data_IF_415503122577
#
_entry.id   IF_415503122577
#
_cell.length_a   1.000
_cell.length_b   1.000
_cell.length_c   1.000
_cell.angle_alpha   90.00
_cell.angle_beta   90.00
_cell.angle_gamma   90.00
#
_symmetry.space_group_name_H-M   'P 1'
#
loop_
_entity.id
_entity.type
_entity.pdbx_description
1 polymer ?
#
# COMPACT_ATOMS: atom_id res chain seq x y z
N UNK A 1 -6.91 -5.60 -5.43
CA UNK A 1 -6.76 -6.88 -4.96
C UNK A 1 -5.86 -7.52 -5.99
N UNK A 2 -5.17 -7.97 -6.04
CA UNK A 2 -4.62 -9.49 -6.56
C UNK A 2 -5.56 -10.68 -7.10
N UNK A 3 -5.72 -11.20 -7.92
CA UNK A 3 -6.58 -12.51 -8.21
C UNK A 3 -6.00 -13.43 -7.19
N UNK A 4 -4.58 -13.13 -7.50
CA UNK A 4 -4.01 -14.44 -6.49
C UNK A 4 -4.58 -13.94 -4.74
N UNK A 5 -4.48 -12.80 -4.40
CA UNK A 5 -4.93 -12.58 -2.83
C UNK A 5 -5.73 -13.27 -2.96
N UNK A 6 -7.27 -13.10 -3.86
CA UNK A 6 -8.83 -13.28 -3.12
C UNK A 6 -8.30 -14.74 -3.85
N UNK A 7 -8.16 -15.60 -4.17
CA UNK A 7 -7.81 -17.07 -4.63
C UNK A 7 -7.29 -17.88 -3.62
N UNK A 8 -5.99 -16.67 -2.70
CA UNK A 8 -5.84 -17.59 -1.32
C UNK A 8 -6.35 -17.56 -0.58
N UNK A 9 -7.38 -16.13 -0.52
CA UNK A 9 -8.32 -15.95 0.84
C UNK A 9 -8.97 -17.32 1.02
N UNK A 10 -9.90 -16.90 -0.35
CA UNK A 10 -11.09 -18.06 -0.47
C UNK A 10 -10.69 -19.49 -0.41
N UNK A 11 -9.66 -19.79 -0.91
CA UNK A 11 -9.25 -21.43 -0.82
C UNK A 11 -8.75 -21.52 0.62
N UNK A 12 -7.88 -20.75 1.30
CA UNK A 12 -7.54 -20.72 3.14
C UNK A 12 -8.95 -21.09 3.80
N UNK A 13 -10.00 -20.39 3.14
CA UNK A 13 -11.18 -20.63 4.43
C UNK A 13 -11.84 -22.00 4.12
N UNK A 14 -11.77 -22.04 2.36
CA UNK A 14 -11.86 -23.44 2.14
C UNK A 14 -12.10 -24.55 2.46
N UNK A 15 -10.61 -24.59 2.97
CA UNK A 15 -9.66 -25.93 3.47
C UNK A 15 -10.32 -25.96 4.90
N UNK A 16 -10.53 -24.96 5.52
CA UNK A 16 -10.77 -25.01 7.09
C UNK A 16 -12.23 -25.79 7.09
N UNK A 17 -12.53 -24.92 5.90
CA UNK A 17 -14.57 -25.29 6.66
C UNK A 17 -14.63 -26.84 5.91
N UNK A 18 -14.09 -27.21 4.82
CA UNK A 18 -13.84 -28.66 4.58
C UNK A 18 -13.38 -29.42 5.67
N UNK A 19 -12.81 -29.21 6.02
CA UNK A 19 -12.00 -29.97 7.12
C UNK A 19 -13.32 -30.25 8.60
N UNK A 20 -13.31 -28.97 8.94
CA UNK A 20 -14.97 -28.95 9.78
C UNK A 20 -16.20 -29.81 9.13
N UNK A 21 -16.20 -29.75 8.10
CA UNK A 21 -17.61 -30.75 7.58
C UNK A 21 -17.50 -32.12 7.93
N UNK A 22 -16.27 -32.11 7.48
CA UNK A 22 -15.70 -33.85 7.07
C UNK A 22 -15.38 -34.41 8.65
N UNK A 23 -14.83 -33.86 9.77
CA UNK A 23 -15.33 -34.13 11.36
C UNK A 23 -17.02 -34.40 11.70
N UNK A 24 -18.23 -34.33 11.11
CA UNK A 24 -19.42 -34.14 11.35
C UNK A 24 -19.83 -32.78 11.40
N UNK A 25 -18.95 -31.96 11.13
CA UNK A 25 -19.69 -30.35 11.26
C UNK A 25 -19.95 -29.77 12.71
N UNK A 26 -19.20 -29.72 13.33
CA UNK A 26 -19.02 -29.60 14.76
C UNK A 26 -17.92 -27.94 14.62
N UNK A 27 -18.46 -26.95 14.47
CA UNK A 27 -17.86 -25.94 14.63
C UNK A 27 -17.55 -25.33 16.42
N UNK A 28 -17.94 -25.52 16.89
CA UNK A 28 -18.11 -25.38 18.25
C UNK A 28 -16.58 -26.06 18.84
N UNK A 29 -16.23 -27.19 18.45
CA UNK A 29 -15.32 -28.03 18.70
C UNK A 29 -13.57 -27.18 18.51
N UNK A 30 -13.86 -26.08 17.02
CA UNK A 30 -12.92 -25.71 16.94
C UNK A 30 -12.65 -24.36 17.69
N UNK A 31 -13.71 -23.90 18.22
CA UNK A 31 -13.36 -22.46 19.21
C UNK A 31 -13.50 -22.37 20.54
N UNK A 32 -11.91 -22.62 20.95
CA UNK A 32 -12.08 -21.99 22.26
C UNK A 32 -11.97 -20.38 22.65
N UNK A 33 -12.63 -19.76 23.57
CA UNK A 33 -12.48 -18.83 24.36
C UNK A 33 -11.04 -17.91 24.81
N UNK A 34 -10.46 -18.98 25.21
CA UNK A 34 -8.85 -18.78 26.18
C UNK A 34 -8.17 -18.62 25.05
N UNK A 35 -8.15 -20.01 24.07
CA UNK A 35 -7.15 -20.00 23.09
C UNK A 35 -7.28 -18.67 22.33
N UNK A 36 -8.20 -18.22 21.65
CA UNK A 36 -8.64 -16.46 20.96
C UNK A 36 -7.89 -15.07 22.34
N UNK A 37 -8.57 -15.32 23.52
CA UNK A 37 -7.71 -14.15 24.40
C UNK A 37 -5.98 -14.35 24.10
N UNK A 38 -5.81 -15.85 24.92
CA UNK A 38 -3.84 -16.08 24.72
C UNK A 38 -3.83 -15.28 23.31
N UNK A 39 -4.04 -15.84 22.50
CA UNK A 39 -3.72 -15.90 20.79
C UNK A 39 -3.48 -14.18 20.77
N UNK A 40 -4.68 -13.28 20.84
CA UNK A 40 -4.75 -11.84 20.11
C UNK A 40 -4.44 -11.14 21.21
N UNK A 41 -4.36 -11.13 22.61
CA UNK A 41 -3.99 -10.71 23.32
C UNK A 41 -2.52 -10.71 23.85
N UNK A 42 -1.73 -12.27 23.17
CA UNK A 42 -0.33 -12.17 23.65
C UNK A 42 0.08 -11.65 22.07
N UNK A 43 -0.72 -11.34 20.78
CA UNK A 43 0.06 -11.18 19.73
C UNK A 43 0.21 -9.85 19.89
N UNK A 44 -1.31 -9.21 20.47
CA UNK A 44 -0.82 -7.45 20.87
C UNK A 44 -0.13 -7.23 21.40
N UNK A 45 -0.01 -7.68 22.87
CA UNK A 45 0.78 -7.17 23.31
C UNK A 45 2.62 -7.47 23.29
N UNK A 46 2.65 -8.48 22.39
CA UNK A 46 3.86 -8.68 21.30
C UNK A 46 4.35 -7.71 20.57
N UNK A 47 3.40 -7.08 19.85
CA UNK A 47 3.58 -6.27 18.50
C UNK A 47 3.76 -5.04 19.44
N UNK A 48 3.03 -4.63 20.30
CA UNK A 48 3.10 -3.44 21.06
C UNK A 48 4.14 -3.03 21.94
N UNK A 49 5.05 -4.38 22.43
CA UNK A 49 6.38 -4.34 22.80
C UNK A 49 7.27 -3.96 21.81
N UNK A 50 7.20 -4.06 20.56
CA UNK A 50 8.05 -4.24 19.20
C UNK A 50 8.06 -2.95 18.65
N UNK A 51 7.15 -2.69 18.86
CA UNK A 51 6.61 -1.25 17.52
C UNK A 51 6.27 -0.37 18.53
N UNK A 52 6.25 1.20 18.24
CA UNK A 52 5.71 2.39 18.52
C UNK A 52 4.45 2.14 18.35
N UNK A 53 3.78 3.06 19.49
CA UNK A 53 2.11 3.01 19.24
C UNK A 53 2.04 4.29 17.86
N UNK A 54 2.52 4.77 17.58
CA UNK A 54 2.60 5.46 16.38
C UNK A 54 2.54 4.91 15.33
N UNK A 55 3.48 4.21 14.89
CA UNK A 55 3.69 3.54 13.48
C UNK A 55 2.61 2.28 13.52
N UNK A 56 2.00 1.76 14.69
CA UNK A 56 0.72 0.57 15.01
C UNK A 56 -0.27 1.61 14.29
N UNK A 57 -0.68 2.64 15.09
CA UNK A 57 -1.78 3.18 14.20
C UNK A 57 -2.10 4.00 12.71
N UNK A 58 -0.76 3.92 12.27
CA UNK A 58 -0.66 4.63 10.86
C UNK A 58 -0.72 3.45 10.17
N UNK A 59 0.40 2.21 10.39
CA UNK A 59 1.18 1.01 9.71
C UNK A 59 0.04 0.02 9.46
N UNK A 60 -1.06 -0.02 10.33
CA UNK A 60 -2.25 -1.66 10.25
C UNK A 60 -3.27 -0.71 9.38
N UNK A 61 -4.04 0.36 9.42
CA UNK A 61 -4.95 0.56 8.38
C UNK A 61 -4.18 0.88 7.12
N UNK A 62 -3.03 1.18 6.81
CA UNK A 62 -2.25 1.38 5.60
C UNK A 62 -2.14 0.29 5.16
N UNK A 63 -1.30 -0.67 5.38
CA UNK A 63 -1.12 -2.52 5.38
C UNK A 63 -2.43 -3.17 5.13
N UNK A 64 -3.35 -3.28 5.77
CA UNK A 64 -4.94 -3.61 4.91
C UNK A 64 -5.43 -3.15 3.80
N UNK A 65 -5.23 -1.50 4.14
CA UNK A 65 -5.61 -1.26 2.85
C UNK A 65 -4.86 -1.31 1.63
N UNK A 66 -3.61 -1.31 1.71
CA UNK A 66 -3.22 -1.50 0.17
C UNK A 66 -2.88 -3.11 -0.28
N UNK A 67 -3.10 -4.44 0.96
CA UNK A 67 -3.40 -5.31 0.82
C UNK A 67 -4.46 -5.50 -0.31
N UNK A 68 -5.71 -4.80 -0.08
CA UNK A 68 -7.05 -4.64 -0.16
C UNK A 68 -7.51 -3.99 -1.89
N UNK A 69 -6.85 -3.09 -1.48
CA UNK A 69 -7.08 -1.93 -2.81
C UNK A 69 -6.35 -1.36 -4.03
N UNK A 70 -4.77 -1.81 -3.07
CA UNK A 70 -3.55 -1.26 -4.49
C UNK A 70 -4.07 -2.10 -5.91
N UNK A 71 -4.01 -1.04 -6.54
CA UNK A 71 -4.21 -1.59 -8.05
C UNK A 71 -2.88 -1.37 -9.24
N UNK A 72 -2.41 -2.35 -9.40
CA UNK A 72 -1.03 -2.27 -9.89
C UNK A 72 -1.16 -1.00 -10.69
N UNK A 73 -0.44 -0.16 -10.83
CA UNK A 73 -0.24 0.95 -11.84
C UNK A 73 0.53 -0.03 -13.20
N UNK A 74 0.26 -0.06 -14.15
CA UNK A 74 0.62 -0.71 -15.09
C UNK A 74 1.90 -0.16 -15.46
N UNK A 75 2.99 -0.36 -15.54
CA UNK A 75 4.39 0.58 -16.40
C UNK A 75 4.14 0.90 -17.69
N UNK A 76 3.64 0.81 -18.00
CA UNK A 76 3.07 1.10 -19.83
C UNK A 76 2.39 2.02 -19.47
N UNK A 77 1.13 2.31 -18.80
CA UNK A 77 0.35 3.46 -18.88
C UNK A 77 1.02 4.93 -18.23
N UNK A 78 2.45 4.68 -17.30
CA UNK A 78 2.78 5.65 -16.85
C UNK A 78 3.77 6.15 -17.78
N UNK A 79 4.43 4.85 -18.43
CA UNK A 79 5.47 5.39 -19.38
C UNK A 79 4.42 6.56 -20.52
N UNK A 80 3.21 6.44 -20.90
CA UNK A 80 2.30 7.32 -22.04
C UNK A 80 2.09 8.48 -21.25
N UNK A 81 1.32 8.21 -19.49
CA UNK A 81 1.89 9.58 -19.11
C UNK A 81 2.73 10.45 -19.06
N UNK A 82 4.37 9.93 -19.21
CA UNK A 82 5.34 10.78 -18.56
C UNK A 82 5.63 11.05 -19.99
N UNK A 83 5.32 10.70 -21.19
CA UNK A 83 5.24 11.39 -22.03
C UNK A 83 4.80 11.72 -23.04
N UNK A 84 3.67 12.07 -22.21
CA UNK A 84 2.51 13.09 -22.67
C UNK A 84 2.90 14.29 -22.21
N UNK A 85 3.20 14.51 -20.98
CA UNK A 85 4.13 15.36 -20.08
C UNK A 85 5.07 15.92 -20.77
N UNK A 86 5.97 15.46 -21.24
CA UNK A 86 6.90 15.70 -22.03
C UNK A 86 6.94 16.51 -23.35
N UNK A 87 5.80 16.02 -23.96
CA UNK A 87 5.16 16.53 -25.26
C UNK A 87 4.71 18.39 -25.65
N UNK A 88 3.72 18.46 -23.56
CA UNK A 88 3.45 19.48 -23.26
C UNK A 88 4.12 20.57 -23.26
N UNK A 89 5.50 19.98 -22.44
CA UNK A 89 6.44 20.68 -22.05
C UNK A 89 7.07 21.36 -23.05
N UNK A 90 7.25 20.37 -23.89
CA UNK A 90 8.21 20.59 -25.59
C UNK A 90 7.10 21.64 -25.88
N UNK A 91 5.95 21.56 -26.21
CA UNK A 91 5.26 22.18 -27.12
C UNK A 91 5.02 24.08 -26.45
N UNK A 92 4.43 23.95 -25.09
CA UNK A 92 3.80 25.03 -24.73
C UNK A 92 4.39 25.57 -23.45
N UNK A 93 5.83 24.75 -23.18
CA UNK A 93 6.59 25.19 -22.41
C UNK A 93 6.15 24.48 -20.54
N UNK A 94 7.09 24.85 -19.69
CA UNK A 94 6.14 24.26 -18.32
C UNK A 94 5.57 24.49 -17.72
N UNK A 95 4.81 25.84 -17.76
CA UNK A 95 3.85 26.91 -17.15
C UNK A 95 2.31 25.84 -17.59
N UNK A 96 2.39 25.58 -18.92
CA UNK A 96 1.31 24.43 -19.76
C UNK A 96 0.81 23.52 -18.33
N UNK A 97 1.87 22.76 -17.24
CA UNK A 97 1.40 21.65 -16.64
C UNK A 97 0.83 22.09 -15.52
N UNK A 98 0.73 23.45 -15.24
CA UNK A 98 -0.42 23.80 -14.02
C UNK A 98 -2.04 23.23 -14.69
N UNK A 99 -2.20 23.07 -15.43
CA UNK A 99 -3.49 22.98 -15.99
C UNK A 99 -3.95 21.78 -16.70
N UNK A 100 -2.44 20.89 -16.79
CA UNK A 100 -2.79 19.28 -17.15
C UNK A 100 -3.21 18.39 -15.83
N UNK A 101 -4.35 17.19 -16.12
CA UNK A 101 -4.77 16.52 -15.03
C UNK A 101 -4.01 15.18 -14.96
N UNK A 102 -3.15 15.16 -14.07
CA UNK A 102 -2.12 14.07 -13.87
C UNK A 102 -2.70 13.25 -13.05
N UNK A 103 -2.46 11.59 -13.10
CA UNK A 103 -3.55 10.61 -12.82
C UNK A 103 -3.15 10.13 -11.31
N UNK A 104 -1.30 10.19 -11.32
CA UNK A 104 -0.59 9.81 -10.55
C UNK A 104 -0.13 10.78 -9.38
N UNK A 105 -0.46 10.84 -8.62
CA UNK A 105 -0.53 12.30 -7.25
C UNK A 105 1.39 12.67 -6.99
N UNK A 106 2.38 11.38 -7.30
CA UNK A 106 3.39 11.63 -7.23
C UNK A 106 3.81 12.39 -8.64
N UNK A 107 3.69 11.81 -9.59
CA UNK A 107 4.13 12.31 -10.93
C UNK A 107 3.75 14.01 -11.00
N UNK A 108 1.93 14.46 -10.37
CA UNK A 108 1.69 15.63 -10.23
C UNK A 108 2.17 16.27 -9.66
N UNK A 109 2.91 16.03 -8.30
CA UNK A 109 3.61 16.75 -7.59
C UNK A 109 5.14 17.14 -7.65
N UNK A 110 6.11 16.26 -8.83
CA UNK A 110 6.55 16.77 -9.89
C UNK A 110 6.54 17.78 -10.82
N UNK A 111 5.52 17.43 -11.74
CA UNK A 111 4.97 18.37 -12.57
C UNK A 111 4.78 19.82 -12.05
N UNK A 112 4.30 19.97 -11.01
CA UNK A 112 4.03 21.13 -10.27
C UNK A 112 5.71 22.22 -10.05
N UNK A 113 6.12 20.97 -9.34
CA UNK A 113 7.54 21.90 -9.25
C UNK A 113 8.32 22.44 -10.27
N UNK A 114 8.07 21.80 -11.94
CA UNK A 114 8.44 21.87 -13.00
C UNK A 114 7.60 23.19 -13.40
N UNK A 115 6.82 23.23 -12.87
CA UNK A 115 6.29 24.60 -13.41
C UNK A 115 6.31 25.75 -12.81
N UNK A 116 6.44 25.59 -11.44
CA UNK A 116 6.86 26.47 -10.14
C UNK A 116 8.73 27.41 -10.51
N UNK A 117 9.36 26.24 -11.17
CA UNK A 117 10.68 26.88 -11.92
C UNK A 117 11.69 26.43 -10.68
N UNK A 118 11.14 25.87 -9.80
CA UNK A 118 12.32 24.91 -9.25
C UNK A 118 13.45 24.00 -10.17
N UNK A 119 14.58 24.40 -9.82
CA UNK A 119 15.88 23.37 -10.29
C UNK A 119 15.95 21.87 -10.13
N UNK A 120 16.70 21.46 -10.97
CA UNK A 120 16.42 19.85 -11.22
C UNK A 120 17.09 19.24 -10.06
N UNK A 121 18.06 20.08 -9.61
CA UNK A 121 18.79 19.12 -7.86
C UNK A 121 17.54 19.27 -7.00
N UNK A 122 17.03 20.12 -6.80
CA UNK A 122 15.62 20.41 -5.81
C UNK A 122 15.01 19.60 -6.15
N UNK A 123 14.30 19.42 -7.27
CA UNK A 123 13.08 18.50 -7.39
C UNK A 123 13.45 17.13 -7.15
N UNK A 124 15.09 16.89 -7.69
CA UNK A 124 15.16 15.25 -7.76
C UNK A 124 15.64 15.05 -6.42
N UNK A 125 16.19 15.97 -5.53
CA UNK A 125 16.41 15.37 -3.80
C UNK A 125 15.24 15.25 -3.03
N UNK A 126 14.24 16.12 -3.32
CA UNK A 126 12.87 16.56 -2.80
C UNK A 126 12.00 14.89 -3.24
N UNK A 127 12.22 14.65 -4.59
CA UNK A 127 11.36 13.72 -4.99
C UNK A 127 12.02 12.55 -4.61
N UNK A 128 13.31 12.27 -4.68
CA UNK A 128 13.61 11.02 -3.97
C UNK A 128 13.68 10.82 -2.41
N UNK A 129 13.61 12.04 -1.78
CA UNK A 129 13.43 11.94 0.10
C UNK A 129 12.08 11.71 -0.11
N UNK A 130 10.99 12.19 -0.49
CA UNK A 130 9.23 11.57 -0.56
C UNK A 130 9.56 10.45 -0.76
N UNK A 131 9.99 9.78 -1.87
CA UNK A 131 9.87 8.38 -2.24
C UNK A 131 10.78 7.51 -1.50
N UNK A 132 11.90 7.78 -0.60
CA UNK A 132 12.38 7.29 0.72
C UNK A 132 11.26 7.09 1.66
N UNK A 133 10.78 8.44 1.90
CA UNK A 133 10.11 8.02 3.78
C UNK A 133 8.91 7.19 3.03
N UNK A 134 8.64 7.08 1.97
CA UNK A 134 7.14 6.58 1.81
C UNK A 134 7.21 5.18 1.48
N UNK A 135 8.53 4.45 1.05
CA UNK A 135 9.17 2.93 1.00
C UNK A 135 9.71 2.45 2.90
N UNK A 136 9.83 3.84 3.49
CA UNK A 136 10.30 3.58 4.98
C UNK A 136 8.83 2.96 5.61
N UNK A 137 8.04 4.01 5.39
CA UNK A 137 6.49 3.91 6.33
C UNK A 137 6.11 2.21 5.80
N UNK A 138 6.12 2.11 3.97
CA UNK A 138 5.51 0.85 4.17
C UNK A 138 6.43 -0.51 4.34
N UNK A 139 7.56 -0.29 4.65
CA UNK A 139 8.54 -1.55 5.26
C UNK A 139 8.14 -1.40 6.36
N UNK A 140 8.01 -0.50 7.35
CA UNK A 140 7.82 -0.42 8.86
C UNK A 140 6.13 -1.20 9.00
N UNK A 141 5.61 -0.65 7.91
CA UNK A 141 3.86 -0.96 8.05
C UNK A 141 3.58 -2.44 7.83
N UNK A 142 4.76 -2.94 6.79
CA UNK A 142 4.86 -4.73 6.71
C UNK A 142 5.31 -5.57 7.29
N UNK A 143 6.13 -5.05 8.34
CA UNK A 143 7.03 -5.23 9.41
C UNK A 143 5.97 -5.65 10.53
N UNK A 144 5.20 -5.51 11.07
CA UNK A 144 3.99 -5.34 11.77
C UNK A 144 3.02 -6.68 11.50
N UNK A 145 2.80 -7.20 9.77
CA UNK A 145 2.14 -7.99 9.40
C UNK A 145 2.76 -9.14 9.52
N UNK A 146 4.00 -9.29 9.84
CA UNK A 146 5.18 -10.40 9.56
C UNK A 146 5.76 -10.77 11.08
#
# INVERSE_FOLDING_TARGET
>A
MDLATGIGLVGGFGVVFVLIMIDGGNFAAYFDKHAVIVIFGGATAATMMRFPFSTMMHGLPMGLRYAFSMRAIKPRDLIEEITKIADVVRKSGPMALENMEISDPFLAQGARYIADGYDREFIRDTMERDRDNFLMHLDEGSKIYR
#
